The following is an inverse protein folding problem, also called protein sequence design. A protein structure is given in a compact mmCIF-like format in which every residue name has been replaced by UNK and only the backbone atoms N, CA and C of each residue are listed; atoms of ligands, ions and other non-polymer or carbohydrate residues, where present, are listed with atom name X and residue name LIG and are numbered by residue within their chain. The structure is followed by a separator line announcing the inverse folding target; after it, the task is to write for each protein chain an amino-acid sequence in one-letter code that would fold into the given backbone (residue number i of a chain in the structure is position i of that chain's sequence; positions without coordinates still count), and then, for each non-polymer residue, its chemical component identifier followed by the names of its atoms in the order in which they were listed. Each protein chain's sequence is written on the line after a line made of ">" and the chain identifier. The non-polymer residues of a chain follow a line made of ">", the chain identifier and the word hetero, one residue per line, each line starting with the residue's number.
data_IF_319626323417
#
_entry.id   IF_319626323417
#
_cell.length_a   1.000
_cell.length_b   1.000
_cell.length_c   1.000
_cell.angle_alpha   90.00
_cell.angle_beta   90.00
_cell.angle_gamma   90.00
#
_symmetry.space_group_name_H-M   'P 1'
#
loop_
_entity.id
_entity.type
_entity.pdbx_description
1 polymer ?
#
# COMPACT_ATOMS: atom_id res chain seq x y z
N UNK A 1 -2.13 -20.91 -19.17
CA UNK A 1 -2.22 -21.14 -18.21
C UNK A 1 -1.86 -19.73 -17.38
N UNK A 2 -3.01 -19.40 -16.55
CA UNK A 2 -2.67 -17.86 -16.04
C UNK A 2 -2.01 -18.76 -14.60
N UNK A 3 -0.46 -18.03 -14.78
CA UNK A 3 0.36 -18.34 -13.85
C UNK A 3 0.06 -17.12 -12.61
N UNK A 4 -0.29 -17.46 -11.52
CA UNK A 4 -0.60 -16.80 -10.16
C UNK A 4 0.37 -16.54 -10.05
N UNK A 5 0.51 -15.10 -9.44
CA UNK A 5 1.86 -14.82 -8.70
C UNK A 5 2.07 -15.17 -7.79
N UNK A 6 3.15 -15.12 -6.69
CA UNK A 6 3.20 -15.66 -5.08
C UNK A 6 3.26 -15.00 -4.06
N UNK A 7 2.89 -14.02 -2.95
CA UNK A 7 3.18 -13.12 -2.23
C UNK A 7 4.46 -14.18 -0.89
N UNK A 8 5.25 -13.62 -0.41
CA UNK A 8 5.63 -14.02 1.31
C UNK A 8 5.75 -12.74 1.43
N UNK A 9 6.05 -13.09 2.77
CA UNK A 9 6.02 -12.27 3.77
C UNK A 9 6.96 -12.39 4.93
N UNK A 10 7.88 -12.01 5.26
CA UNK A 10 9.11 -12.16 6.07
C UNK A 10 9.53 -11.47 7.35
N UNK A 11 9.50 -11.51 8.42
CA UNK A 11 10.23 -11.08 9.46
C UNK A 11 11.10 -11.53 9.79
N UNK A 12 12.76 -11.09 9.69
CA UNK A 12 13.99 -11.60 9.74
C UNK A 12 14.81 -10.32 10.43
N UNK A 13 15.51 -10.47 11.65
CA UNK A 13 16.27 -9.55 12.48
C UNK A 13 15.72 -7.97 12.16
N UNK A 14 14.76 -7.63 12.81
CA UNK A 14 13.96 -6.47 12.55
C UNK A 14 13.63 -5.99 11.00
N UNK A 15 13.71 -6.47 10.14
CA UNK A 15 13.38 -6.27 8.82
C UNK A 15 12.23 -6.72 8.49
N UNK A 16 11.27 -5.84 8.51
CA UNK A 16 9.72 -6.12 7.22
C UNK A 16 9.98 -6.17 6.34
N UNK A 17 10.09 -7.47 5.35
CA UNK A 17 9.55 -7.42 4.07
C UNK A 17 8.64 -7.95 3.01
N UNK A 18 8.40 -7.66 1.81
CA UNK A 18 7.35 -7.78 1.42
C UNK A 18 7.99 -8.52 0.05
N UNK A 19 7.53 -9.78 -0.21
CA UNK A 19 8.05 -9.82 -1.43
C UNK A 19 7.05 -10.79 -2.25
N UNK A 20 7.16 -10.46 -3.64
CA UNK A 20 6.14 -10.92 -5.28
C UNK A 20 6.35 -11.83 -5.78
N UNK A 21 6.59 -12.96 -6.12
CA UNK A 21 7.03 -13.63 -7.27
C UNK A 21 5.83 -14.19 -9.00
N UNK A 22 6.35 -13.93 -9.70
CA UNK A 22 5.85 -14.08 -10.73
C UNK A 22 6.71 -15.07 -11.04
N UNK A 23 6.78 -16.31 -12.21
CA UNK A 23 7.65 -16.94 -13.61
C UNK A 23 8.80 -15.92 -13.60
N UNK A 24 9.97 -16.39 -13.62
CA UNK A 24 11.14 -15.88 -13.83
C UNK A 24 11.49 -14.33 -13.28
N UNK A 25 10.64 -14.05 -12.09
CA UNK A 25 10.55 -12.52 -11.40
C UNK A 25 10.08 -12.95 -10.14
N UNK A 26 11.21 -11.43 -9.58
CA UNK A 26 10.71 -11.48 -8.28
C UNK A 26 11.11 -9.96 -7.67
N UNK A 27 10.45 -9.27 -6.82
CA UNK A 27 10.53 -8.10 -6.19
C UNK A 27 10.55 -8.50 -4.74
N UNK A 28 11.31 -7.78 -4.21
CA UNK A 28 11.75 -7.76 -2.35
C UNK A 28 11.77 -6.22 -2.11
N UNK A 29 10.58 -5.58 -1.31
CA UNK A 29 10.06 -4.30 -0.76
C UNK A 29 10.60 -4.55 1.20
N UNK A 30 11.21 -3.33 1.52
CA UNK A 30 12.26 -3.49 2.61
C UNK A 30 11.38 -2.26 3.05
N UNK A 31 10.18 -2.32 3.99
CA UNK A 31 9.55 -1.24 4.49
C UNK A 31 9.81 -0.08 5.65
N UNK A 32 11.17 -0.42 6.16
CA UNK A 32 11.66 0.15 7.58
C UNK A 32 12.47 1.54 6.76
N UNK A 33 13.13 1.15 5.27
CA UNK A 33 14.15 2.08 4.56
C UNK A 33 13.56 2.05 3.22
N UNK A 34 12.13 1.88 3.09
CA UNK A 34 12.24 1.94 1.44
C UNK A 34 13.31 0.77 -0.03
N UNK A 35 14.08 0.22 0.76
CA UNK A 35 15.19 -0.61 -0.20
C UNK A 35 13.87 -1.60 -1.27
N UNK A 36 14.52 -1.26 -2.26
CA UNK A 36 13.66 -2.45 -3.56
C UNK A 36 14.51 -3.34 -4.23
N UNK A 37 14.30 -4.33 -4.14
CA UNK A 37 15.37 -5.45 -4.86
C UNK A 37 14.37 -5.95 -5.93
N UNK A 38 15.08 -6.43 -7.55
CA UNK A 38 14.20 -6.90 -7.80
C UNK A 38 15.23 -7.60 -9.00
N UNK A 39 15.06 -9.47 -9.50
CA UNK A 39 15.93 -10.11 -9.57
C UNK A 39 15.14 -10.84 -10.77
N UNK A 40 15.70 -11.27 -11.65
CA UNK A 40 15.36 -12.07 -12.95
C UNK A 40 15.45 -13.67 -12.44
N UNK A 41 15.16 -14.54 -11.85
CA UNK A 41 15.51 -15.40 -11.79
C UNK A 41 15.25 -17.04 -12.33
N UNK A 42 14.90 -16.37 -14.15
CA UNK A 42 15.30 -17.05 -14.95
C UNK A 42 17.29 -17.32 -15.12
N UNK A 43 17.95 -15.73 -15.28
CA UNK A 43 19.13 -15.63 -15.51
C UNK A 43 20.17 -15.98 -14.11
N UNK A 44 19.25 -15.41 -13.26
CA UNK A 44 19.92 -15.42 -11.33
C UNK A 44 18.76 -16.07 -10.31
N UNK A 45 18.87 -17.33 -10.67
CA UNK A 45 18.38 -18.01 -9.83
C UNK A 45 18.51 -17.72 -7.94
N UNK A 46 19.70 -17.47 -7.82
CA UNK A 46 20.90 -16.92 -6.65
C UNK A 46 20.66 -15.39 -6.16
N UNK A 47 19.78 -14.43 -6.92
CA UNK A 47 19.18 -13.25 -5.89
C UNK A 47 20.42 -12.60 -6.19
N UNK A 48 21.45 -12.54 -6.79
CA UNK A 48 23.05 -12.42 -6.20
C UNK A 48 23.00 -10.57 -6.91
N UNK A 49 22.22 -10.20 -8.47
CA UNK A 49 21.84 -9.05 -8.96
C UNK A 49 20.96 -8.56 -8.85
N UNK A 50 20.74 -7.70 -8.47
CA UNK A 50 19.83 -6.37 -7.77
C UNK A 50 19.43 -5.26 -9.17
N UNK A 51 18.63 -5.72 -10.19
CA UNK A 51 18.05 -4.92 -11.47
C UNK A 51 16.94 -4.27 -11.26
N UNK A 52 16.74 -3.66 -10.06
CA UNK A 52 16.07 -2.84 -10.03
C UNK A 52 16.16 -1.10 -10.62
N UNK A 53 17.19 -0.58 -10.84
CA UNK A 53 17.62 0.38 -11.40
C UNK A 53 17.73 0.18 -12.98
N UNK A 54 17.85 -0.93 -13.29
CA UNK A 54 18.23 -1.36 -14.70
C UNK A 54 16.83 -1.62 -15.25
N UNK A 55 15.95 -2.42 -14.88
CA UNK A 55 14.67 -2.65 -14.92
C UNK A 55 13.52 -2.27 -14.58
N UNK A 56 13.50 -0.96 -13.89
CA UNK A 56 12.33 0.43 -12.91
C UNK A 56 10.97 -0.15 -13.74
N UNK A 57 10.94 0.14 -14.62
CA UNK A 57 9.35 -0.11 -15.42
C UNK A 57 9.01 -1.31 -15.01
N UNK A 58 9.55 -2.76 -15.23
CA UNK A 58 9.07 -3.67 -14.86
C UNK A 58 8.74 -3.87 -13.51
N UNK A 59 9.91 -3.62 -12.96
CA UNK A 59 9.73 -3.95 -10.94
C UNK A 59 9.12 -3.24 -10.71
N UNK A 60 8.34 -1.75 -10.65
CA UNK A 60 7.41 -1.29 -10.68
C UNK A 60 5.44 -2.19 -10.57
N UNK A 61 5.68 -2.76 -11.77
CA UNK A 61 4.43 -3.56 -12.16
C UNK A 61 4.33 -4.78 -11.05
N UNK A 62 5.34 -5.31 -10.65
CA UNK A 62 5.29 -6.69 -9.71
C UNK A 62 4.88 -5.54 -8.17
N UNK A 63 5.95 -4.64 -7.73
CA UNK A 63 5.32 -4.38 -7.02
C UNK A 63 3.98 -3.56 -6.64
N UNK A 64 3.44 -3.42 -7.68
CA UNK A 64 1.82 -2.66 -7.77
C UNK A 64 1.11 -3.92 -7.92
N UNK A 65 1.42 -5.17 -7.98
CA UNK A 65 0.96 -6.37 -8.05
C UNK A 65 0.87 -6.90 -6.40
N UNK A 66 2.45 -7.01 -5.35
CA UNK A 66 2.55 -6.80 -4.60
C UNK A 66 1.67 -6.31 -3.41
N UNK A 67 1.74 -5.14 -3.70
CA UNK A 67 0.92 -3.56 -2.70
C UNK A 67 -0.50 -3.98 -3.17
N UNK A 68 -1.26 -4.60 -4.35
CA UNK A 68 -2.57 -4.69 -4.11
C UNK A 68 -2.93 -6.24 -3.66
N UNK A 69 -1.82 -6.72 -2.72
CA UNK A 69 -2.52 -8.37 -2.20
C UNK A 69 -2.37 -8.19 -1.05
N UNK A 70 -1.11 -7.58 -0.60
CA UNK A 70 -1.13 -7.16 0.62
C UNK A 70 -1.19 -5.86 1.97
N UNK A 71 -1.80 -6.34 2.88
CA UNK A 71 -1.99 -4.86 3.41
C UNK A 71 -0.61 -4.39 4.48
N UNK A 72 -0.58 -3.07 4.11
CA UNK A 72 1.50 -2.76 4.38
C UNK A 72 0.84 -2.30 6.33
N UNK A 73 -0.08 -1.66 6.50
CA UNK A 73 -0.40 -1.34 7.67
C UNK A 73 -1.75 -2.15 8.88
N UNK A 74 -1.68 -2.88 9.68
CA UNK A 74 -2.84 -3.00 10.29
C UNK A 74 -3.37 -1.98 11.01
N UNK A 75 -4.70 -1.77 10.74
CA UNK A 75 -5.76 -0.73 10.96
C UNK A 75 -5.70 0.57 10.59
N UNK A 76 -4.31 0.77 9.25
CA UNK A 76 -4.11 1.58 9.08
C UNK A 76 -4.90 2.22 7.61
N UNK A 77 -4.73 3.58 7.24
CA UNK A 77 -5.63 3.83 6.33
C UNK A 77 -4.71 3.83 4.83
N UNK A 78 -5.49 3.58 3.66
CA UNK A 78 -4.25 3.24 2.20
C UNK A 78 -5.55 4.23 1.21
N UNK A 79 -4.34 4.84 0.55
CA UNK A 79 -4.84 5.96 -0.21
C UNK A 79 -4.13 5.51 -1.37
N UNK A 80 -4.64 5.04 -2.88
CA UNK A 80 -4.04 4.39 -3.80
C UNK A 80 -4.38 5.72 -5.13
N UNK A 81 -3.83 5.18 -6.15
CA UNK A 81 -4.22 5.71 -7.23
C UNK A 81 -3.76 5.07 -8.35
N UNK A 82 -4.33 5.38 -9.16
CA UNK A 82 -4.07 4.68 -10.51
C UNK A 82 -4.36 5.31 -12.10
N UNK A 83 -3.83 5.22 -12.85
CA UNK A 83 -3.98 5.50 -14.14
C UNK A 83 -3.87 3.89 -15.31
N UNK A 84 -4.57 4.87 -16.46
CA UNK A 84 -4.39 3.40 -17.23
C UNK A 84 -3.39 3.70 -18.50
N UNK A 85 -2.27 4.06 -18.41
CA UNK A 85 -1.09 4.31 -18.78
C UNK A 85 -1.08 5.85 -19.75
N UNK A 86 -1.67 6.57 -19.24
CA UNK A 86 -1.34 8.20 -20.02
C UNK A 86 -1.09 8.69 -18.64
N UNK A 87 -0.35 9.44 -18.81
CA UNK A 87 0.35 10.41 -17.54
C UNK A 87 -0.66 11.18 -17.46
N UNK A 88 -0.79 11.09 -15.86
CA UNK A 88 -1.94 11.96 -15.05
C UNK A 88 -1.07 12.62 -14.19
N UNK A 89 -1.54 13.73 -13.62
CA UNK A 89 -1.20 14.64 -12.37
C UNK A 89 -2.22 14.01 -10.89
N UNK A 90 -1.78 13.59 -9.97
CA UNK A 90 -2.48 13.43 -8.78
C UNK A 90 -2.18 14.30 -7.61
N UNK A 91 -3.28 15.09 -7.52
CA UNK A 91 -2.55 15.57 -5.99
C UNK A 91 -3.52 15.69 -4.99
N UNK A 92 -3.16 16.10 -3.50
CA UNK A 92 -4.24 16.31 -2.82
C UNK A 92 -3.38 16.45 -1.46
N UNK A 93 -4.59 16.26 -0.36
CA UNK A 93 -3.89 15.93 1.04
C UNK A 93 -4.72 15.11 1.46
N UNK A 94 -4.24 15.23 2.76
CA UNK A 94 -5.09 14.22 3.62
C UNK A 94 -4.28 15.20 5.08
N UNK A 95 -5.63 15.18 5.88
CA UNK A 95 -5.73 15.86 7.37
C UNK A 95 -5.93 15.14 8.21
N UNK A 96 -6.13 15.26 9.77
CA UNK A 96 -6.62 14.53 10.95
C UNK A 96 -6.50 15.79 11.85
N UNK A 97 -7.44 15.30 12.48
CA UNK A 97 -7.46 15.89 14.09
C UNK A 97 -6.53 15.30 15.51
N UNK A 98 -5.76 14.09 14.86
CA UNK A 98 -5.19 13.22 15.77
C UNK A 98 -3.83 13.50 15.41
N UNK A 99 -2.78 12.51 15.66
CA UNK A 99 -1.76 12.37 14.63
C UNK A 99 -1.58 11.49 13.77
N UNK A 100 -0.60 11.29 12.78
CA UNK A 100 0.28 10.73 12.09
C UNK A 100 1.47 9.89 12.42
N UNK A 101 1.14 8.56 12.76
CA UNK A 101 1.92 7.68 13.78
C UNK A 101 2.72 6.62 12.74
N UNK A 102 2.31 6.54 11.13
CA UNK A 102 3.48 6.05 10.33
C UNK A 102 2.78 6.20 8.64
N UNK A 103 3.69 6.66 8.23
CA UNK A 103 3.62 7.05 6.99
C UNK A 103 4.52 6.17 5.64
N UNK A 104 3.84 5.50 4.84
CA UNK A 104 4.18 4.62 3.60
C UNK A 104 4.17 4.91 2.58
N UNK A 105 5.03 5.28 1.42
CA UNK A 105 4.64 5.67 0.14
C UNK A 105 4.71 4.94 -0.59
N UNK A 106 4.44 4.12 -1.45
CA UNK A 106 4.60 2.97 -2.11
C UNK A 106 4.23 3.24 -3.50
N UNK A 107 5.19 2.64 -4.28
CA UNK A 107 5.46 2.76 -5.90
C UNK A 107 6.30 3.84 -6.73
N UNK A 108 7.80 3.60 -5.31
CA UNK A 108 8.85 3.79 -5.87
C UNK A 108 8.57 5.94 -6.33
N UNK A 109 9.49 6.73 -6.33
CA UNK A 109 9.67 8.17 -5.76
C UNK A 109 9.14 8.79 -6.77
N UNK A 110 8.26 8.83 -7.28
CA UNK A 110 7.63 9.53 -9.04
C UNK A 110 6.69 10.82 -8.72
N UNK A 111 7.41 11.29 -7.03
CA UNK A 111 6.48 12.49 -6.86
C UNK A 111 7.03 12.89 -5.26
N UNK A 112 7.00 14.26 -5.33
CA UNK A 112 7.80 14.94 -4.44
C UNK A 112 6.37 15.17 -3.04
N UNK A 113 6.91 13.89 -1.89
CA UNK A 113 6.05 14.28 -0.74
C UNK A 113 6.46 15.77 -0.08
N UNK A 114 6.25 16.26 0.28
CA UNK A 114 5.76 17.68 1.10
C UNK A 114 5.91 16.74 2.30
N UNK A 115 6.29 15.96 3.00
CA UNK A 115 6.16 15.47 4.14
C UNK A 115 5.46 15.96 5.28
N UNK A 116 5.28 14.75 6.14
CA UNK A 116 4.02 15.13 7.16
C UNK A 116 4.04 16.36 7.76
N UNK A 117 3.66 17.67 7.69
CA UNK A 117 3.85 18.67 8.58
C UNK A 117 2.67 18.53 9.51
N UNK A 118 2.97 17.90 10.30
CA UNK A 118 2.29 17.71 11.64
C UNK A 118 0.90 17.02 12.05
N UNK A 119 -0.60 17.69 11.48
CA UNK A 119 -1.24 16.88 10.99
C UNK A 119 -1.94 16.81 9.43
N UNK A 120 -0.94 17.03 8.48
CA UNK A 120 -1.26 17.04 7.28
C UNK A 120 -0.31 16.85 6.23
N UNK A 121 -0.25 15.98 5.50
CA UNK A 121 -0.02 15.26 4.57
C UNK A 121 -0.58 16.01 3.27
N UNK A 122 0.60 16.65 2.30
CA UNK A 122 0.25 16.91 1.04
C UNK A 122 1.15 16.16 0.25
N UNK A 123 0.85 16.01 -1.68
CA UNK A 123 1.25 15.51 -2.25
C UNK A 123 0.75 15.84 -3.54
N UNK A 124 1.81 16.01 -4.51
CA UNK A 124 1.38 16.72 -6.03
C UNK A 124 2.40 15.35 -7.09
N UNK A 125 1.91 14.95 -7.77
CA UNK A 125 2.39 13.56 -8.83
C UNK A 125 2.46 13.88 -10.05
N UNK A 126 3.22 14.54 -11.02
CA UNK A 126 3.07 14.51 -12.11
C UNK A 126 3.38 13.91 -12.85
N UNK A 127 2.86 13.41 -14.22
CA UNK A 127 3.29 12.52 -15.10
C UNK A 127 2.99 10.96 -14.61
N UNK A 128 2.18 10.79 -14.13
CA UNK A 128 1.94 9.02 -13.29
C UNK A 128 1.45 8.76 -14.26
N UNK A 129 1.68 7.91 -14.89
CA UNK A 129 1.35 6.95 -15.88
C UNK A 129 0.74 5.08 -15.46
N UNK A 130 1.60 4.61 -14.17
CA UNK A 130 0.26 3.81 -14.04
C UNK A 130 -0.10 3.89 -12.75
N UNK A 131 0.66 4.04 -11.09
CA UNK A 131 -0.26 4.48 -10.28
C UNK A 131 0.55 4.56 -9.35
N UNK A 132 0.35 4.85 -7.93
CA UNK A 132 0.91 4.83 -6.38
C UNK A 132 0.09 4.99 -5.58
N UNK A 133 0.69 5.46 -4.15
CA UNK A 133 -0.09 5.36 -2.83
C UNK A 133 0.53 5.94 -1.42
N UNK A 134 0.01 6.13 -0.50
CA UNK A 134 0.03 5.95 0.40
C UNK A 134 -0.59 4.93 1.59
N UNK A 135 0.10 4.71 2.35
CA UNK A 135 -0.58 3.93 3.40
C UNK A 135 -0.20 4.67 4.59
N UNK A 136 -1.29 4.99 5.63
CA UNK A 136 -0.59 5.36 7.25
C UNK A 136 -1.24 5.46 7.98
N UNK A 137 -1.34 5.52 9.56
CA UNK A 137 -2.16 5.22 10.56
C UNK A 137 -1.82 6.53 11.11
N UNK A 138 -3.15 6.46 11.93
CA UNK A 138 -3.40 7.56 13.23
C UNK A 138 -4.37 7.73 14.51
N UNK A 139 -3.80 8.72 14.94
CA UNK A 139 -3.81 8.15 16.36
C UNK A 139 -4.62 9.22 17.41
N UNK A 140 -5.81 9.22 18.13
CA UNK A 140 -6.46 7.90 18.40
C UNK A 140 -7.14 7.18 17.21
N UNK A 141 -7.60 5.46 16.77
CA UNK A 141 -7.96 5.50 15.91
C UNK A 141 -9.10 5.88 15.71
N UNK A 142 -9.96 6.67 16.67
CA UNK A 142 -11.22 7.36 16.33
C UNK A 142 -11.37 8.54 15.53
N UNK A 143 -9.81 9.32 15.63
CA UNK A 143 -9.53 10.65 15.23
C UNK A 143 -10.09 11.16 13.51
N UNK A 144 -10.56 12.26 13.34
CA UNK A 144 -11.10 12.60 11.89
C UNK A 144 -9.95 12.35 11.13
N UNK A 145 -10.38 11.89 9.96
CA UNK A 145 -9.18 11.89 8.47
C UNK A 145 -10.25 12.78 7.44
N UNK A 146 -9.55 13.78 6.44
CA UNK A 146 -10.06 14.62 6.32
C UNK A 146 -9.58 13.99 4.59
N UNK A 147 -10.06 14.45 3.34
CA UNK A 147 -9.32 14.08 2.28
C UNK A 147 -9.76 15.46 1.35
N UNK A 148 -8.73 15.80 0.73
CA UNK A 148 -8.88 16.34 -0.71
C UNK A 148 -8.02 16.28 -1.52
N UNK A 149 -9.04 15.68 -2.85
CA UNK A 149 -8.16 14.81 -3.95
C UNK A 149 -8.24 15.57 -5.28
N UNK A 150 -7.50 15.74 -6.14
CA UNK A 150 -7.78 16.09 -7.44
C UNK A 150 -7.35 15.32 -8.49
N UNK A 151 -7.45 14.99 -9.59
CA UNK A 151 -7.29 14.43 -10.69
C UNK A 151 -6.77 15.28 -11.78
N UNK A 152 -5.80 15.74 -12.64
CA UNK A 152 -5.36 16.32 -13.44
C UNK A 152 -5.69 18.04 -13.01
N UNK A 153 -5.88 18.52 -11.76
CA UNK A 153 -6.06 19.56 -11.37
C UNK A 153 -7.41 19.91 -11.18
N UNK A 154 -8.18 18.80 -11.23
CA UNK A 154 -9.97 18.84 -10.85
C UNK A 154 -10.35 17.97 -9.68
N UNK A 155 -10.70 18.89 -8.46
CA UNK A 155 -11.54 18.20 -8.34
C UNK A 155 -12.68 17.72 -8.02
N UNK A 156 -13.02 16.50 -7.68
CA UNK A 156 -14.42 15.53 -8.50
C UNK A 156 -14.40 14.12 -7.38
N UNK A 157 -15.52 14.11 -7.08
CA UNK A 157 -16.32 12.55 -6.24
C UNK A 157 -16.05 12.08 -6.79
N UNK A 158 -16.05 11.87 -8.25
CA UNK A 158 -16.41 10.90 -9.49
C UNK A 158 -14.90 10.39 -9.99
N UNK A 159 -13.83 11.06 -9.00
CA UNK A 159 -12.58 9.98 -9.19
C UNK A 159 -12.26 9.08 -8.16
N UNK A 160 -13.14 9.36 -6.78
CA UNK A 160 -13.34 9.05 -5.46
C UNK A 160 -13.98 7.57 -5.41
N UNK A 161 -13.39 6.39 -5.20
CA UNK A 161 -13.86 5.19 -4.36
C UNK A 161 -13.35 4.88 -3.20
N UNK A 162 -14.32 4.69 -2.74
CA UNK A 162 -14.48 4.14 -1.39
C UNK A 162 -14.75 2.46 -0.89
N UNK A 163 -13.90 2.33 -0.08
CA UNK A 163 -14.40 0.89 0.26
C UNK A 163 -14.62 -0.01 -0.84
N UNK A 164 -15.18 -1.33 -0.44
CA UNK A 164 -15.68 -2.49 -1.21
C UNK A 164 -16.86 -2.38 -1.86
N UNK A 165 -17.79 -1.57 -1.86
CA UNK A 165 -19.37 -1.54 -2.70
C UNK A 165 -18.67 -0.20 -4.01
N UNK A 166 -17.60 0.36 -3.99
CA UNK A 166 -17.29 1.29 -4.71
C UNK A 166 -17.87 2.62 -4.85
N UNK A 167 -18.44 2.99 -3.43
CA UNK A 167 -19.16 4.26 -3.31
C UNK A 167 -18.17 5.15 -3.52
N UNK A 168 -18.80 6.57 -3.76
CA UNK A 168 -17.93 7.76 -4.17
C UNK A 168 -18.47 8.53 -2.87
N UNK A 169 -17.58 9.45 -2.33
CA UNK A 169 -17.85 10.59 -1.51
C UNK A 169 -19.09 11.31 -2.28
N UNK A 170 -20.14 11.61 -1.84
CA UNK A 170 -20.93 12.85 -1.86
C UNK A 170 -20.24 14.45 -2.40
N UNK A 171 -19.63 15.29 -1.73
CA UNK A 171 -18.63 15.64 -2.17
C UNK A 171 -17.27 15.65 -1.69
N UNK A 172 -16.07 16.74 -2.68
CA UNK A 172 -14.88 16.71 -2.23
C UNK A 172 -15.00 18.01 -1.63
N UNK A 173 -13.59 18.51 -0.49
CA UNK A 173 -13.27 17.53 -0.04
C UNK A 173 -14.28 16.47 1.37
N UNK A 174 -14.10 15.30 1.85
CA UNK A 174 -14.60 14.92 2.36
C UNK A 174 -14.02 14.15 3.97
N UNK A 175 -14.47 13.92 5.15
CA UNK A 175 -13.89 12.87 5.77
C UNK A 175 -14.55 12.04 6.82
N UNK A 176 -13.85 11.21 7.52
CA UNK A 176 -13.85 10.37 8.08
C UNK A 176 -13.81 10.79 9.68
N UNK A 177 -15.16 10.08 10.61
CA UNK A 177 -14.76 10.79 12.03
C UNK A 177 -15.62 9.32 13.04
N UNK A 178 -15.16 8.80 14.25
CA UNK A 178 -15.39 8.09 14.66
C UNK A 178 -16.07 6.52 14.01
N UNK A 179 -16.88 5.92 14.51
CA UNK A 179 -17.03 4.40 13.61
C UNK A 179 -17.21 4.53 12.18
N UNK A 180 -16.28 3.69 11.89
CA UNK A 180 -16.62 3.73 9.97
C UNK A 180 -17.54 2.65 9.85
N UNK A 181 -17.77 3.23 8.61
CA UNK A 181 -18.92 1.83 7.62
C UNK A 181 -18.07 1.12 7.08
N UNK A 182 -18.50 -0.56 7.19
CA UNK A 182 -18.22 -1.30 7.20
C UNK A 182 -17.46 -1.61 5.62
N UNK A 183 -18.17 -0.56 4.90
CA UNK A 183 -17.73 -0.90 3.85
C UNK A 183 -16.54 -0.23 3.35
N UNK A 184 -15.62 0.62 3.63
CA UNK A 184 -14.78 1.66 4.15
C UNK A 184 -13.89 0.70 4.60
N UNK A 185 -13.98 -0.08 5.32
CA UNK A 185 -12.93 -1.03 6.05
C UNK A 185 -12.87 -2.57 5.25
N UNK A 186 -13.10 -2.54 3.52
CA UNK A 186 -12.99 -3.32 2.23
C UNK A 186 -11.86 -2.59 1.74
N UNK A 187 -11.11 -3.58 1.34
CA UNK A 187 -9.75 -3.22 0.10
C UNK A 187 -10.99 -2.93 -1.41
N UNK A 188 -10.73 -1.99 -1.84
CA UNK A 188 -11.96 -2.01 -3.09
C UNK A 188 -11.32 -2.66 -4.74
N UNK A 189 -11.85 -3.40 -5.12
CA UNK A 189 -11.89 -4.16 -6.17
C UNK A 189 -11.11 -3.16 -7.30
N UNK A 190 -10.04 -3.33 -7.46
CA UNK A 190 -9.58 -1.97 -8.88
C UNK A 190 -8.77 -3.00 -9.49
N UNK A 191 -8.01 -2.54 -11.51
CA UNK A 191 -7.32 -3.31 -11.62
C UNK A 191 -5.89 -1.99 -11.74
N UNK A 192 -4.79 -1.90 -11.04
CA UNK A 192 -3.93 -1.45 -11.50
C UNK A 192 -3.33 -1.13 -12.66
N UNK A 193 -3.08 0.26 -12.93
CA UNK A 193 -3.12 0.37 -14.33
C UNK A 193 -3.67 0.19 -15.58
N UNK A 194 -4.83 0.37 -15.46
CA UNK A 194 -6.33 0.20 -16.43
C UNK A 194 -7.08 0.95 -15.82
N UNK A 195 -7.57 1.16 -14.54
CA UNK A 195 -8.68 2.05 -13.81
C UNK A 195 -8.42 3.32 -13.48
N UNK A 196 -8.86 5.00 -14.14
CA UNK A 196 -8.27 5.82 -13.61
C UNK A 196 -9.20 6.50 -11.79
N UNK A 197 -8.37 6.79 -11.33
CA UNK A 197 -8.79 7.57 -9.92
C UNK A 197 -8.01 7.09 -8.61
N UNK A 198 -9.09 7.58 -7.36
CA UNK A 198 -7.95 7.47 -5.83
C UNK A 198 -9.10 6.29 -5.41
N UNK A 199 -8.40 5.40 -5.07
CA UNK A 199 -9.15 4.14 -4.06
C UNK A 199 -8.60 4.29 -2.84
N UNK A 200 -9.55 4.62 -1.91
CA UNK A 200 -9.40 5.15 -0.83
C UNK A 200 -10.35 3.75 0.51
N UNK A 201 -9.72 2.96 1.39
CA UNK A 201 -9.95 2.49 2.36
C UNK A 201 -9.14 2.12 3.50
N UNK A 202 -10.05 1.89 4.70
CA UNK A 202 -9.07 1.58 5.73
C UNK A 202 -9.06 0.01 5.79
N UNK A 203 -7.74 -0.65 6.54
CA UNK A 203 -7.65 -1.69 7.31
C UNK A 203 -8.25 -2.23 7.93
N UNK A 204 -9.19 -3.46 8.50
CA UNK A 204 -9.41 -3.64 9.84
C UNK A 204 -8.45 -3.95 10.44
N UNK A 205 -8.25 -3.41 11.70
CA UNK A 205 -7.60 -3.61 13.11
C UNK A 205 -7.40 -4.98 13.10
N UNK A 206 -6.46 -5.67 13.38
CA UNK A 206 -5.69 -6.74 13.93
C UNK A 206 -6.90 -6.83 14.97
N UNK A 207 -8.23 -7.70 14.68
CA UNK A 207 -8.90 -8.23 16.24
C UNK A 207 -7.92 -8.59 17.26
N UNK A 208 -8.06 -8.52 18.42
CA UNK A 208 -7.62 -8.89 19.41
C UNK A 208 -7.90 -10.95 19.34
N UNK A 209 -9.04 -11.37 18.46
CA UNK A 209 -8.98 -12.63 18.38
C UNK A 209 -8.76 -13.13 17.38
N UNK A 210 -7.91 -12.33 16.31
CA UNK A 210 -7.30 -12.67 15.12
C UNK A 210 -5.59 -12.77 15.96
N UNK A 211 -5.33 -12.20 17.13
CA UNK A 211 -4.07 -13.47 17.34
C UNK A 211 -4.51 -14.50 17.27
N UNK A 212 -3.95 -15.47 16.35
CA UNK A 212 -3.54 -16.83 16.79
C UNK A 212 -2.97 -17.51 17.63
N UNK A 213 -3.33 -17.47 19.07
CA UNK A 213 -2.62 -17.97 19.99
C UNK A 213 -2.09 -19.09 19.28
N UNK A 214 -0.92 -19.00 19.78
CA UNK A 214 0.34 -20.47 19.39
C UNK A 214 0.12 -21.22 20.31
N UNK A 215 -0.29 -22.61 19.90
CA UNK A 215 -0.67 -23.75 20.68
C UNK A 215 0.91 -24.36 21.03
N UNK A 216 1.26 -24.71 21.88
CA UNK A 216 1.97 -25.12 22.23
C UNK A 216 2.80 -25.93 21.44
N UNK A 217 2.49 -26.97 20.69
CA UNK A 217 2.90 -27.44 19.51
C UNK A 217 3.63 -26.82 18.63
N UNK A 218 2.57 -25.41 17.92
CA UNK A 218 3.57 -24.33 16.68
C UNK A 218 4.50 -24.01 17.83
N UNK A 219 4.91 -23.45 19.15
CA UNK A 219 6.13 -23.15 19.58
C UNK A 219 7.04 -24.08 19.90
N UNK A 220 6.65 -25.16 20.00
CA UNK A 220 7.74 -26.50 20.15
C UNK A 220 8.53 -26.23 18.67
N UNK A 221 7.71 -26.34 17.72
CA UNK A 221 7.91 -26.41 15.87
C UNK A 221 9.24 -25.52 15.81
N UNK A 222 8.24 -24.31 16.18
CA UNK A 222 9.27 -22.86 16.10
C UNK A 222 10.65 -23.15 17.04
N UNK A 223 10.58 -23.31 18.20
CA UNK A 223 11.51 -23.67 18.76
C UNK A 223 12.32 -24.17 17.91
N UNK A 224 12.40 -25.60 17.65
CA UNK A 224 13.19 -26.70 17.19
C UNK A 224 13.66 -26.36 15.33
N UNK A 225 13.24 -25.33 15.07
CA UNK A 225 13.52 -24.50 13.68
C UNK A 225 13.94 -23.20 14.10
N UNK A 226 14.58 -22.84 15.64
CA UNK A 226 15.29 -21.62 15.86
C UNK A 226 14.34 -20.56 15.60
N UNK A 227 13.50 -20.40 15.51
CA UNK A 227 12.74 -19.35 15.38
C UNK A 227 12.10 -18.14 16.31
N UNK A 228 11.80 -19.12 17.71
CA UNK A 228 12.17 -18.88 18.96
C UNK A 228 12.80 -19.32 20.05
N UNK A 229 13.15 -18.40 21.37
CA UNK A 229 13.92 -18.93 22.24
C UNK A 229 12.73 -19.33 23.28
#
# INVERSE_FOLDING_TARGET
>A
ENSRGAVSETIRFDAYRKSYREPGEKIIVRLEDNRREFYDLASDPGETRNLWQEREGRALILEQALFSQVDVLAGGWNLRWSSDGTPRRFSGSVETDGVFTSLLPLYGETGRHRGVQGKRIDFDLEGVVRGGGLSFSVEPPGARVGFALALDGREGSEFVQIGGTRNRPPVTPFSFAGPLPSDVLRKPSYRPGSEIGFFLWKNAGASPSDAVEMTEEMKERLRSLGYIQ
#
